data_IF_474417897327
#
_entry.id   IF_474417897327
#
_cell.length_a   1.000
_cell.length_b   1.000
_cell.length_c   1.000
_cell.angle_alpha   90.00
_cell.angle_beta   90.00
_cell.angle_gamma   90.00
#
_symmetry.space_group_name_H-M   'P 1'
#
loop_
_entity.id
_entity.type
_entity.pdbx_description
1 polymer ?
#
# COMPACT_ATOMS: atom_id res chain seq x y z
N UNK A 1 -4.68 -26.76 -0.32
CA UNK A 1 -3.78 -25.42 -0.98
C UNK A 1 -5.11 -25.47 -2.10
N UNK A 2 -4.98 -23.64 -1.76
CA UNK A 2 -6.14 -23.00 -2.70
C UNK A 2 -5.39 -23.14 -4.05
N UNK A 3 -5.91 -23.65 -4.96
CA UNK A 3 -5.98 -24.33 -6.20
C UNK A 3 -5.47 -22.37 -7.01
N UNK A 4 -4.22 -22.48 -7.17
CA UNK A 4 -4.33 -21.10 -7.81
C UNK A 4 -3.99 -20.95 -9.48
N UNK A 5 -5.25 -20.36 -9.52
CA UNK A 5 -5.49 -19.95 -11.06
C UNK A 5 -4.04 -19.97 -11.58
N UNK A 6 -3.82 -20.46 -12.89
CA UNK A 6 -3.26 -20.68 -13.89
C UNK A 6 -2.75 -19.47 -14.65
N UNK A 7 -3.65 -18.40 -14.81
CA UNK A 7 -3.78 -16.94 -15.02
C UNK A 7 -2.58 -16.20 -13.76
N UNK A 8 -2.99 -16.42 -12.82
CA UNK A 8 -2.85 -15.39 -11.92
C UNK A 8 -1.27 -14.92 -12.17
N UNK A 9 -0.92 -13.54 -11.63
CA UNK A 9 0.64 -12.67 -12.60
C UNK A 9 0.72 -12.07 -10.56
N UNK A 10 2.10 -12.56 -10.47
CA UNK A 10 2.61 -12.70 -9.16
C UNK A 10 3.89 -11.34 -8.90
N UNK A 11 3.48 -10.42 -7.90
CA UNK A 11 4.28 -9.31 -8.20
C UNK A 11 5.90 -9.95 -7.65
N UNK A 12 6.80 -9.17 -8.64
CA UNK A 12 7.74 -8.94 -7.98
C UNK A 12 8.16 -8.67 -6.48
N UNK A 13 8.88 -9.35 -6.03
CA UNK A 13 9.37 -9.20 -4.78
C UNK A 13 9.45 -8.20 -4.29
N UNK A 14 10.78 -7.37 -5.35
CA UNK A 14 10.68 -5.64 -5.16
C UNK A 14 9.89 -4.80 -5.66
N UNK A 15 8.76 -4.93 -5.78
CA UNK A 15 7.70 -4.38 -5.83
C UNK A 15 6.71 -4.45 -4.92
N UNK A 16 6.53 -5.50 -3.78
CA UNK A 16 5.87 -5.58 -2.70
C UNK A 16 5.65 -4.42 -2.00
N UNK A 17 4.79 -3.63 -1.57
CA UNK A 17 4.37 -2.36 -0.65
C UNK A 17 3.11 -2.15 -0.34
N UNK A 18 3.01 -1.63 0.67
CA UNK A 18 1.66 -0.97 0.92
C UNK A 18 1.43 0.32 0.52
N UNK A 19 0.44 0.45 -0.16
CA UNK A 19 -0.03 1.82 -0.72
C UNK A 19 -0.89 2.32 0.46
N UNK A 20 -0.21 3.28 0.51
CA UNK A 20 -1.32 4.80 1.79
C UNK A 20 -2.22 5.43 0.75
N UNK A 21 -1.89 6.17 -0.86
CA UNK A 21 -2.53 6.75 -1.30
C UNK A 21 -1.56 6.53 -2.82
N UNK A 22 -3.01 6.60 -3.77
CA UNK A 22 -2.50 6.53 -5.40
C UNK A 22 -2.41 7.86 -6.08
N UNK A 23 -1.65 8.71 -6.34
CA UNK A 23 -1.58 10.41 -6.85
C UNK A 23 -1.97 9.94 -7.75
N UNK A 24 -2.05 9.18 -8.81
CA UNK A 24 -2.09 9.05 -10.23
C UNK A 24 -0.91 9.76 -10.95
N UNK A 25 -0.99 10.77 -12.54
CA UNK A 25 -0.40 11.34 -12.64
C UNK A 25 -0.29 12.69 -12.00
N UNK A 26 0.91 12.60 -11.44
CA UNK A 26 0.85 14.83 -10.92
C UNK A 26 1.87 15.30 -11.76
N UNK A 27 2.28 16.64 -11.64
CA UNK A 27 3.28 17.46 -12.30
C UNK A 27 4.43 17.30 -11.18
N UNK A 28 5.61 17.16 -11.40
CA UNK A 28 6.65 17.90 -10.80
C UNK A 28 6.01 18.58 -9.24
N UNK A 29 5.46 19.99 -9.47
CA UNK A 29 5.38 20.86 -8.52
C UNK A 29 4.32 20.24 -7.39
N UNK A 30 3.31 20.01 -7.91
CA UNK A 30 2.04 18.88 -7.28
C UNK A 30 3.08 17.57 -6.43
N UNK A 31 3.63 17.12 -6.89
CA UNK A 31 4.50 15.66 -6.37
C UNK A 31 4.86 16.62 -4.70
N UNK A 32 5.85 17.62 -5.55
CA UNK A 32 6.84 18.41 -4.21
C UNK A 32 6.25 19.14 -2.91
N UNK A 33 5.02 19.88 -3.93
CA UNK A 33 4.24 20.13 -2.64
C UNK A 33 3.63 18.86 -1.74
N UNK A 34 2.79 18.09 -2.30
CA UNK A 34 2.36 17.01 -1.39
C UNK A 34 3.72 15.83 -0.64
N UNK A 35 4.91 15.93 -1.50
CA UNK A 35 5.76 15.36 -0.40
C UNK A 35 6.20 16.17 0.83
N UNK A 36 6.17 17.48 0.63
CA UNK A 36 6.34 18.21 1.80
C UNK A 36 5.66 18.61 2.87
N UNK A 37 4.26 18.42 2.37
CA UNK A 37 3.07 18.33 3.30
C UNK A 37 3.12 16.88 4.29
N UNK A 38 3.29 15.97 3.52
CA UNK A 38 3.12 14.67 4.23
C UNK A 38 4.33 14.78 5.32
N UNK A 39 5.84 15.12 5.09
CA UNK A 39 6.62 15.33 6.24
C UNK A 39 6.05 15.96 7.20
N UNK A 40 5.55 16.75 7.29
CA UNK A 40 4.88 17.36 8.56
C UNK A 40 4.18 16.45 9.01
N UNK A 41 3.09 15.32 8.75
CA UNK A 41 2.61 14.15 9.51
C UNK A 41 3.87 13.13 9.58
N UNK A 42 4.58 12.80 8.88
CA UNK A 42 5.49 12.06 9.00
C UNK A 42 6.67 12.12 10.09
N UNK A 43 6.68 13.04 10.49
CA UNK A 43 7.77 14.12 11.42
C UNK A 43 7.06 13.67 12.80
N UNK A 44 6.12 13.07 12.78
CA UNK A 44 5.38 13.23 14.27
C UNK A 44 4.88 11.65 14.45
N UNK A 45 5.41 11.08 13.54
CA UNK A 45 5.16 9.72 13.11
C UNK A 45 6.01 8.59 13.98
N UNK A 46 6.19 7.80 14.70
CA UNK A 46 7.45 7.02 15.23
C UNK A 46 6.47 5.82 14.75
N UNK A 47 8.20 4.45 14.51
CA UNK A 47 7.99 3.51 13.98
C UNK A 47 6.74 2.74 14.61
N UNK A 48 6.05 1.68 13.81
CA UNK A 48 4.91 0.72 14.33
C UNK A 48 5.07 -0.11 13.88
N UNK A 49 4.42 -1.18 14.60
CA UNK A 49 4.23 -2.49 14.07
C UNK A 49 3.10 -3.10 12.64
N UNK A 50 3.61 -3.63 11.98
CA UNK A 50 2.33 -4.30 11.12
C UNK A 50 2.28 -5.70 11.16
N UNK A 51 1.34 -6.55 11.48
CA UNK A 51 1.42 -7.93 11.58
C UNK A 51 0.31 -8.17 10.53
N UNK A 52 0.79 -8.77 9.75
CA UNK A 52 0.26 -9.25 8.31
C UNK A 52 -0.60 -11.31 8.49
N UNK A 53 -2.07 -11.30 8.76
CA UNK A 53 -1.86 -12.30 9.12
C UNK A 53 -2.74 -13.27 8.65
N UNK A 54 -3.39 -12.65 7.26
CA UNK A 54 -4.64 -13.07 6.57
C UNK A 54 -4.37 -13.13 5.03
N UNK A 55 -4.60 -13.92 4.11
CA UNK A 55 -4.66 -13.52 2.71
C UNK A 55 -5.90 -13.53 2.60
N UNK A 56 -5.99 -12.50 1.58
CA UNK A 56 -7.48 -11.94 1.32
C UNK A 56 -7.73 -11.68 -0.19
N UNK A 57 -8.59 -11.17 -0.95
CA UNK A 57 -9.02 -11.14 -1.99
C UNK A 57 -10.06 -10.15 -2.48
N UNK A 58 -9.93 -9.23 -3.36
CA UNK A 58 -10.52 -7.91 -4.29
C UNK A 58 -11.04 -8.78 -5.74
N UNK A 59 -12.31 -9.71 -5.26
CA UNK A 59 -12.88 -10.37 -6.34
C UNK A 59 -13.13 -9.67 -7.30
N UNK A 60 -13.54 -8.36 -7.48
CA UNK A 60 -13.62 -7.52 -8.61
C UNK A 60 -12.62 -7.13 -9.54
N UNK A 61 -11.65 -6.81 -8.25
CA UNK A 61 -10.68 -6.56 -9.13
C UNK A 61 -9.69 -7.53 -9.46
N UNK A 62 -9.83 -8.97 -9.25
CA UNK A 62 -8.99 -10.13 -9.16
C UNK A 62 -7.71 -10.06 -8.87
N UNK A 63 -7.54 -9.76 -7.51
CA UNK A 63 -6.26 -8.89 -7.09
C UNK A 63 -6.41 -10.01 -5.46
N UNK A 64 -4.87 -11.46 -5.47
CA UNK A 64 -4.67 -11.73 -4.38
C UNK A 64 -3.61 -10.70 -3.56
N UNK A 65 -3.83 -10.66 -1.96
CA UNK A 65 -3.30 -9.53 -0.82
C UNK A 65 -3.25 -10.46 0.58
N UNK A 66 -1.96 -9.83 1.06
CA UNK A 66 -1.92 -10.01 2.10
C UNK A 66 -2.29 -9.00 3.13
N UNK A 67 -3.21 -9.01 4.05
CA UNK A 67 -3.69 -8.28 5.01
C UNK A 67 -3.31 -8.21 6.09
N UNK A 68 -4.02 -7.39 6.77
CA UNK A 68 -3.48 -6.98 8.39
C UNK A 68 -5.32 -7.09 8.73
N UNK A 69 -5.38 -7.94 9.45
CA UNK A 69 -6.28 -8.15 10.58
C UNK A 69 -7.13 -7.27 11.37
N UNK A 70 -6.31 -6.53 12.00
CA UNK A 70 -6.28 -5.19 13.43
C UNK A 70 -5.22 -4.33 12.66
N UNK A 71 -5.59 -3.49 12.02
CA UNK A 71 -4.10 -2.13 11.28
C UNK A 71 -4.77 -1.55 12.59
N UNK A 72 -2.80 -1.12 12.77
CA UNK A 72 -2.56 0.08 13.82
C UNK A 72 -3.48 1.32 13.69
N UNK A 73 -3.99 1.87 14.59
CA UNK A 73 -4.57 3.28 14.47
C UNK A 73 -3.19 4.43 14.15
N UNK A 74 -2.23 4.39 14.28
CA UNK A 74 -1.17 5.35 13.83
C UNK A 74 -1.56 4.86 11.90
N UNK A 75 -1.64 4.16 11.37
CA UNK A 75 -1.71 3.76 10.08
C UNK A 75 -2.53 4.04 9.75
N UNK A 76 -4.07 3.81 10.10
CA UNK A 76 -5.23 4.43 9.81
C UNK A 76 -5.29 6.01 9.76
N UNK A 77 -5.08 6.40 10.71
CA UNK A 77 -4.82 7.60 11.25
C UNK A 77 -3.59 8.71 9.61
N UNK A 78 -2.85 7.76 9.56
CA UNK A 78 -1.57 8.65 8.63
C UNK A 78 -2.44 8.50 7.37
N UNK A 79 -3.09 7.47 6.94
CA UNK A 79 -3.65 6.81 5.18
C UNK A 79 -4.65 8.35 5.44
N UNK A 80 -5.46 8.36 6.21
CA UNK A 80 -6.57 9.45 6.13
C UNK A 80 -6.13 10.95 5.71
N UNK A 81 -5.28 11.49 6.59
CA UNK A 81 -4.47 12.66 6.96
C UNK A 81 -3.74 12.92 5.14
N UNK A 82 -2.87 11.73 4.79
CA UNK A 82 -2.65 11.80 3.47
C UNK A 82 -3.65 11.81 2.35
N UNK A 83 -4.77 10.99 2.41
CA UNK A 83 -5.42 11.24 1.88
C UNK A 83 -6.61 12.60 1.58
N UNK A 84 -6.79 12.90 2.58
CA UNK A 84 -6.93 14.32 2.75
C UNK A 84 -6.26 15.22 1.99
N UNK A 85 -5.02 15.39 2.49
CA UNK A 85 -3.83 16.07 1.46
C UNK A 85 -3.76 16.20 0.12
N UNK A 86 -4.10 14.59 -0.45
CA UNK A 86 -3.77 14.14 -1.97
C UNK A 86 -5.55 15.19 -2.00
N UNK A 87 -6.38 14.53 -1.95
CA UNK A 87 -8.28 14.85 -2.61
C UNK A 87 -8.03 16.38 -3.48
N UNK A 88 -7.19 17.43 -2.90
CA UNK A 88 -7.67 18.48 -4.08
C UNK A 88 -6.92 17.90 -5.70
N UNK A 89 -6.31 17.16 -5.66
CA UNK A 89 -5.46 16.61 -6.95
C UNK A 89 -5.74 15.15 -7.41
N UNK A 90 -6.64 14.96 -6.94
CA UNK A 90 -7.37 13.52 -7.88
C UNK A 90 -8.09 13.72 -8.79
N UNK A 91 -7.78 13.37 -9.62
CA UNK A 91 -8.64 13.13 -10.81
C UNK A 91 -9.82 11.44 -10.98
N UNK A 92 -10.05 11.00 -10.20
CA UNK A 92 -10.25 9.59 -9.72
C UNK A 92 -10.89 9.96 -8.53
N UNK A 93 -12.06 8.70 -8.38
CA UNK A 93 -12.97 8.40 -7.00
C UNK A 93 -11.66 7.69 -6.20
N UNK A 94 -11.81 8.09 -5.17
CA UNK A 94 -11.51 7.77 -3.65
C UNK A 94 -12.08 6.65 -3.78
N UNK A 95 -11.57 5.21 -2.67
CA UNK A 95 -12.28 4.17 -2.32
C UNK A 95 -12.89 5.00 -0.79
N UNK A 96 -14.43 4.51 -0.50
CA UNK A 96 -15.37 5.06 0.87
C UNK A 96 -14.21 4.68 2.09
N UNK A 97 -13.69 3.43 1.64
CA UNK A 97 -12.31 2.52 2.72
C UNK A 97 -11.22 1.71 2.51
N UNK A 98 -10.28 2.25 3.05
CA UNK A 98 -9.27 2.22 3.06
C UNK A 98 -8.68 0.48 3.68
N UNK A 99 -8.33 -0.36 2.97
CA UNK A 99 -7.76 -1.88 3.33
C UNK A 99 -6.45 -1.67 3.29
N UNK A 100 -5.51 -2.71 4.37
CA UNK A 100 -4.26 -1.76 4.29
C UNK A 100 -4.42 -3.19 3.98
N UNK A 101 -3.15 -2.91 3.00
CA UNK A 101 -2.96 -4.41 1.90
C UNK A 101 -1.72 -4.49 1.32
N UNK A 102 -0.73 -5.78 0.87
CA UNK A 102 0.15 -6.21 0.19
C UNK A 102 -0.60 -6.71 -1.34
N UNK A 103 -0.20 -6.21 -2.50
CA UNK A 103 -0.88 -6.84 -3.51
C UNK A 103 0.32 -8.12 -3.34
N UNK A 104 -0.22 -9.28 -3.76
CA UNK A 104 0.39 -10.32 -4.06
C UNK A 104 0.91 -10.91 -5.28
N UNK A 105 -0.80 -10.70 -5.98
CA UNK A 105 -1.28 -11.44 -7.32
C UNK A 105 -2.34 -10.42 -7.98
N UNK A 106 -2.32 -10.31 -9.16
CA UNK A 106 -3.23 -10.32 -10.15
C UNK A 106 -4.05 -10.91 -11.05
N UNK A 107 -4.91 -10.80 -11.65
CA UNK A 107 -5.74 -11.77 -12.68
C UNK A 107 -5.63 -13.12 -11.17
N UNK A 108 -5.93 -13.09 -10.13
CA UNK A 108 -6.19 -14.15 -9.15
C UNK A 108 -7.80 -14.45 -9.25
N UNK A 109 -7.90 -15.55 -9.08
CA UNK A 109 -9.14 -15.91 -9.17
C UNK A 109 -9.12 -16.78 -8.38
N UNK A 110 -9.95 -17.99 -7.20
CA UNK A 110 -9.79 -18.70 -6.28
C UNK A 110 -11.80 -18.55 -6.03
N UNK A 111 -12.04 -20.31 -5.96
CA UNK A 111 -12.99 -20.58 -5.03
C UNK A 111 -13.08 -21.09 -3.52
N UNK A 112 -11.93 -20.61 -2.89
CA UNK A 112 -11.79 -20.27 -1.54
C UNK A 112 -12.51 -19.42 -0.91
N UNK A 113 -12.73 -19.65 0.41
CA UNK A 113 -13.66 -18.71 0.83
C UNK A 113 -12.23 -18.25 2.03
N UNK A 114 -12.47 -16.62 1.47
CA UNK A 114 -11.40 -15.51 2.20
C UNK A 114 -12.12 -14.60 3.56
N UNK A 115 -11.71 -14.35 4.49
CA UNK A 115 -10.03 -14.26 4.67
C UNK A 115 -9.82 -15.43 5.38
N UNK A 116 -8.52 -15.98 4.88
CA UNK A 116 -7.87 -17.06 5.08
C UNK A 116 -6.89 -16.43 5.66
N UNK A 117 -6.44 -17.34 7.19
CA UNK A 117 -5.66 -16.96 8.51
C UNK A 117 -4.13 -17.54 7.75
N UNK A 118 -3.23 -16.57 7.86
CA UNK A 118 -1.66 -17.46 7.99
C UNK A 118 -0.63 -16.92 8.99
N UNK A 119 -0.07 -17.92 8.82
CA UNK A 119 1.20 -17.54 10.01
C UNK A 119 1.55 -15.98 9.92
N UNK A 120 1.14 -14.99 11.04
CA UNK A 120 1.76 -13.71 11.39
C UNK A 120 2.70 -13.62 10.90
N UNK A 121 3.02 -12.80 9.87
CA UNK A 121 4.25 -11.80 9.53
C UNK A 121 4.26 -10.37 10.16
N UNK A 122 5.03 -10.39 11.29
CA UNK A 122 5.45 -8.74 11.80
C UNK A 122 6.77 -8.28 11.47
N UNK A 123 6.24 -7.17 10.77
CA UNK A 123 7.28 -6.04 10.59
C UNK A 123 6.95 -4.58 11.09
N UNK A 124 8.51 -3.91 11.12
CA UNK A 124 8.77 -2.70 12.12
C UNK A 124 8.24 -1.71 10.76
N UNK A 125 7.48 -0.97 10.83
CA UNK A 125 7.58 -0.12 9.52
C UNK A 125 8.20 1.58 9.79
N UNK A 126 9.39 1.18 9.17
CA UNK A 126 10.33 2.11 9.67
C UNK A 126 10.42 3.53 8.55
N UNK A 127 10.25 3.38 7.30
CA UNK A 127 10.22 3.99 6.05
C UNK A 127 8.79 4.31 5.52
N UNK A 128 8.66 5.62 4.71
CA UNK A 128 7.53 5.85 4.19
C UNK A 128 8.40 6.40 3.02
N UNK A 129 7.93 5.99 1.29
CA UNK A 129 8.50 6.84 0.53
C UNK A 129 7.28 7.36 -0.76
N UNK A 130 7.68 7.84 -1.10
CA UNK A 130 7.03 8.49 -2.71
C UNK A 130 7.72 7.53 -3.91
N UNK A 131 6.66 6.94 -4.40
CA UNK A 131 7.24 6.24 -5.68
C UNK A 131 6.55 6.67 -7.09
N UNK A 132 7.34 6.41 -7.91
CA UNK A 132 7.01 6.74 -9.55
C UNK A 132 6.52 5.07 -9.33
N UNK A 133 5.53 4.85 -10.13
CA UNK A 133 4.62 3.75 -11.18
C UNK A 133 4.71 3.82 -12.29
N UNK A 134 5.82 3.48 -12.83
CA UNK A 134 6.10 3.11 -14.42
C UNK A 134 5.89 2.05 -15.16
N UNK A 135 5.13 1.91 -15.85
CA UNK A 135 5.06 0.83 -16.81
C UNK A 135 5.97 0.52 -17.65
N UNK A 136 6.50 -0.70 -17.89
CA UNK A 136 7.77 -1.53 -18.78
C UNK A 136 6.88 -2.16 -19.27
N UNK A 137 7.80 -3.01 -20.60
CA UNK A 137 7.02 -4.28 -20.98
C UNK A 137 7.31 -5.52 -20.35
N UNK A 138 7.58 -5.86 -18.58
CA UNK A 138 7.48 -6.60 -18.47
C UNK A 138 6.73 -6.52 -16.80
N UNK A 139 6.16 -5.59 -16.78
CA UNK A 139 5.30 -5.08 -16.11
C UNK A 139 5.17 -3.79 -15.59
N UNK A 140 5.09 -3.54 -13.60
CA UNK A 140 5.52 -1.87 -13.45
C UNK A 140 7.07 -2.44 -13.05
N UNK A 141 7.27 -1.08 -12.63
CA UNK A 141 8.26 -0.69 -11.86
C UNK A 141 8.07 0.39 -10.99
N UNK A 142 8.46 0.37 -9.52
CA UNK A 142 8.21 1.24 -8.86
C UNK A 142 9.94 2.07 -8.26
N UNK A 143 10.02 3.39 -8.72
CA UNK A 143 11.03 4.21 -8.57
C UNK A 143 10.66 5.20 -7.51
N UNK A 144 11.86 4.85 -6.31
CA UNK A 144 11.75 5.79 -5.45
C UNK A 144 12.10 7.06 -5.43
N UNK A 145 11.12 8.11 -5.57
CA UNK A 145 11.59 9.26 -5.70
C UNK A 145 11.98 10.08 -4.09
N UNK A 146 11.76 10.16 -3.33
CA UNK A 146 11.43 10.22 -2.26
C UNK A 146 11.68 9.67 -1.10
N UNK A 147 12.29 9.13 0.40
CA UNK A 147 12.21 7.99 1.20
C UNK A 147 12.09 9.36 2.75
N UNK A 148 11.02 9.02 3.67
CA UNK A 148 11.43 9.23 5.03
C UNK A 148 11.49 8.08 6.07
N UNK A 149 12.79 8.04 6.78
CA UNK A 149 12.52 7.18 7.86
C UNK A 149 12.06 7.79 8.96
N UNK A 150 11.01 7.00 9.56
CA UNK A 150 10.29 7.45 10.77
C UNK A 150 11.79 6.88 11.95
N UNK A 151 11.37 8.34 13.29
CA UNK A 151 12.45 8.05 14.51
C UNK A 151 11.40 7.98 14.95
N UNK A 152 12.26 6.63 16.26
CA UNK A 152 11.36 6.94 17.56
C UNK A 152 11.25 8.12 18.23
N UNK A 153 9.88 8.22 18.92
CA UNK A 153 10.15 9.65 19.77
C UNK A 153 10.53 8.93 21.71
N UNK A 154 11.54 10.16 22.47
CA UNK A 154 11.69 9.40 23.36
C UNK A 154 10.29 9.71 24.38
#
# INVERSE_FOLDING_TARGET
QPELSAEAKWHPANNLHLTLVFLGQQTLTVQQQLWSQSLELLHELPPFELCFDELNQFSHAKVLYLGVSQPPEALMALQQKLQQLALPFLNAPVPELFVPHVTLARKFQSAAVFPIPVQPLRLLCTEVALYHSIGTEQGVSYQNVETYTLVPKG
#
